data_IF_991570390211
#
_entry.id   IF_991570390211
#
_cell.length_a   1.000
_cell.length_b   1.000
_cell.length_c   1.000
_cell.angle_alpha   90.00
_cell.angle_beta   90.00
_cell.angle_gamma   90.00
#
_symmetry.space_group_name_H-M   'P 1'
#
loop_
_entity.id
_entity.type
_entity.pdbx_description
1 polymer ?
#
# COMPACT_ATOMS: atom_id res chain seq x y z
N UNK A 1 -21.57 30.63 47.93
CA UNK A 1 -21.16 31.29 46.43
C UNK A 1 -20.47 30.19 46.22
N UNK A 2 -20.41 28.93 45.10
CA UNK A 2 -20.08 27.82 44.58
C UNK A 2 -20.00 28.53 42.57
N UNK A 3 -18.19 28.94 41.91
CA UNK A 3 -18.23 29.10 41.26
C UNK A 3 -18.17 28.09 39.94
N UNK A 4 -19.12 27.38 39.58
CA UNK A 4 -19.21 26.25 38.23
C UNK A 4 -18.14 26.36 37.51
N UNK A 5 -17.24 25.73 37.27
CA UNK A 5 -15.94 26.00 36.03
C UNK A 5 -16.54 25.14 35.19
N UNK A 6 -16.83 25.49 33.98
CA UNK A 6 -17.19 24.99 32.35
C UNK A 6 -16.22 24.93 32.00
N UNK A 7 -15.92 23.57 32.25
CA UNK A 7 -15.08 22.60 31.35
C UNK A 7 -15.93 22.59 29.90
N UNK A 8 -15.37 23.40 28.82
CA UNK A 8 -15.62 23.14 27.57
C UNK A 8 -14.55 22.16 26.86
N UNK A 9 -14.77 21.23 26.79
CA UNK A 9 -14.27 20.18 26.18
C UNK A 9 -14.20 20.43 24.50
N UNK A 10 -13.21 20.88 24.11
CA UNK A 10 -12.69 21.27 22.22
C UNK A 10 -12.90 19.93 21.54
N UNK A 11 -13.84 19.79 21.28
CA UNK A 11 -13.81 18.85 20.34
C UNK A 11 -13.30 19.16 19.12
N UNK A 12 -12.10 18.64 19.29
CA UNK A 12 -11.23 18.47 17.76
C UNK A 12 -11.53 18.22 16.44
N UNK A 13 -12.76 18.60 15.84
CA UNK A 13 -13.37 18.54 14.60
C UNK A 13 -11.91 18.28 13.74
N UNK A 14 -11.61 16.89 13.59
CA UNK A 14 -10.70 16.55 12.46
C UNK A 14 -11.12 17.30 11.14
N UNK A 15 -10.41 18.08 10.39
CA UNK A 15 -10.78 18.92 9.05
C UNK A 15 -10.27 17.85 8.34
N UNK A 16 -11.74 17.34 7.95
CA UNK A 16 -11.63 16.47 6.78
C UNK A 16 -10.86 16.75 5.72
N UNK A 17 -9.97 15.99 5.44
CA UNK A 17 -9.05 15.78 4.16
C UNK A 17 -9.47 15.83 2.64
N UNK A 18 -9.15 16.45 1.86
CA UNK A 18 -10.27 16.31 0.12
C UNK A 18 -9.01 15.64 -0.13
N UNK A 19 -10.05 14.45 -0.96
CA UNK A 19 -9.95 13.32 -2.00
C UNK A 19 -8.35 13.38 -2.01
N UNK A 20 -7.78 14.06 -3.17
CA UNK A 20 -6.48 14.55 -3.53
C UNK A 20 -5.30 14.39 -2.28
N UNK A 21 -6.07 15.47 -1.67
CA UNK A 21 -4.81 15.09 -0.45
C UNK A 21 -4.70 13.50 -0.01
N UNK A 22 -5.98 12.90 0.33
CA UNK A 22 -5.90 11.98 0.78
C UNK A 22 -4.87 10.87 -0.03
N UNK A 23 -5.47 11.00 -1.31
CA UNK A 23 -4.53 9.59 -2.37
C UNK A 23 -2.95 10.15 -2.24
N UNK A 24 -2.52 11.57 -1.76
CA UNK A 24 -1.14 12.11 -1.95
C UNK A 24 -0.69 11.05 -0.65
N UNK A 25 -1.22 12.00 0.44
CA UNK A 25 -0.63 10.72 1.89
C UNK A 25 -0.48 8.96 1.71
N UNK A 26 -1.53 8.49 0.66
CA UNK A 26 -1.57 6.84 0.82
C UNK A 26 -0.37 6.70 -0.21
N UNK A 27 0.11 7.24 -1.33
CA UNK A 27 0.66 7.34 -2.30
C UNK A 27 2.36 7.39 -1.94
N UNK A 28 2.53 8.08 -1.15
CA UNK A 28 3.59 8.92 -0.13
C UNK A 28 4.07 8.07 0.50
N UNK A 29 3.33 7.12 1.32
CA UNK A 29 3.35 5.98 2.19
C UNK A 29 3.71 4.54 1.81
N UNK A 30 2.98 4.60 0.21
CA UNK A 30 3.31 2.97 0.09
C UNK A 30 4.38 3.33 -0.58
N UNK A 31 5.40 4.40 -1.17
CA UNK A 31 6.63 4.48 -1.75
C UNK A 31 7.70 4.29 -0.49
N UNK A 32 7.19 4.86 0.55
CA UNK A 32 8.12 4.67 1.67
C UNK A 32 7.98 3.35 2.32
N UNK A 33 7.07 2.46 2.57
CA UNK A 33 6.89 1.49 2.80
C UNK A 33 8.05 0.50 2.04
N UNK A 34 8.33 0.25 0.79
CA UNK A 34 8.86 0.42 -0.62
C UNK A 34 10.36 0.28 -0.62
N UNK A 35 10.90 1.68 1.01
CA UNK A 35 11.78 1.47 0.73
C UNK A 35 12.25 2.63 -0.02
N UNK A 36 11.53 3.24 -0.62
CA UNK A 36 11.67 3.95 -1.91
C UNK A 36 11.95 5.56 -1.59
N UNK A 37 12.76 6.09 -2.06
CA UNK A 37 12.97 7.74 -1.75
C UNK A 37 11.93 8.84 -2.67
N UNK A 38 10.93 9.18 -1.68
CA UNK A 38 9.67 9.78 -2.28
C UNK A 38 10.71 11.20 -2.83
N UNK A 39 10.45 10.90 -4.26
CA UNK A 39 10.84 12.52 -5.03
C UNK A 39 9.32 12.83 -5.91
N UNK A 40 8.95 14.21 -5.83
CA UNK A 40 7.90 14.80 -7.02
C UNK A 40 7.93 14.38 -8.31
N UNK A 41 9.64 13.31 -8.87
CA UNK A 41 9.34 12.84 -10.02
C UNK A 41 9.04 11.43 -9.71
N UNK A 42 9.03 10.48 -8.86
CA UNK A 42 8.81 9.19 -8.02
C UNK A 42 7.14 9.46 -8.03
N UNK A 43 6.33 10.48 -7.28
CA UNK A 43 5.19 10.56 -6.79
C UNK A 43 4.11 10.98 -7.96
N UNK A 44 4.59 11.57 -9.13
CA UNK A 44 4.15 12.06 -10.02
C UNK A 44 3.74 10.64 -10.68
N UNK A 45 4.85 9.71 -11.08
CA UNK A 45 4.36 8.20 -11.40
C UNK A 45 3.47 7.23 -11.15
N UNK A 46 3.74 7.51 -10.02
CA UNK A 46 3.13 6.70 -9.08
C UNK A 46 1.46 7.25 -9.19
N UNK A 47 1.22 8.47 -9.35
CA UNK A 47 -0.23 8.79 -9.10
C UNK A 47 0.01 8.51 -10.32
N UNK A 48 -0.53 7.94 -11.22
CA UNK A 48 -0.66 7.47 -12.72
C UNK A 48 -1.19 6.23 -12.59
N UNK A 49 -0.97 5.53 -11.77
CA UNK A 49 -1.45 4.09 -11.34
C UNK A 49 -2.83 4.27 -10.51
N UNK A 50 -3.09 4.99 -10.11
CA UNK A 50 -4.40 5.72 -9.24
C UNK A 50 -5.37 5.83 -10.36
N UNK A 51 -6.64 5.32 -10.35
CA UNK A 51 -7.68 5.30 -11.50
C UNK A 51 -8.21 7.06 -12.06
N UNK A 52 -8.33 6.82 -13.11
CA UNK A 52 -8.29 8.23 -13.62
C UNK A 52 -9.87 8.88 -13.05
N UNK A 53 -10.60 8.21 -12.50
CA UNK A 53 -11.84 8.62 -12.13
C UNK A 53 -11.83 9.58 -10.88
N UNK A 54 -10.03 9.34 -10.15
CA UNK A 54 -10.10 10.40 -8.98
C UNK A 54 -9.58 11.21 -9.40
N UNK A 55 -9.20 12.02 -10.50
CA UNK A 55 -9.38 13.22 -11.19
C UNK A 55 -7.97 13.90 -10.73
N UNK A 56 -6.58 13.09 -10.62
CA UNK A 56 -5.24 13.26 -9.90
C UNK A 56 -4.89 14.15 -11.17
N UNK A 57 -3.95 15.78 -10.31
CA UNK A 57 -3.46 16.10 -11.65
C UNK A 57 -1.69 15.06 -11.67
N UNK A 58 -1.57 15.04 -12.83
CA UNK A 58 -0.23 14.01 -12.28
C UNK A 58 0.99 14.61 -13.00
N UNK A 59 1.00 15.60 -13.36
CA UNK A 59 2.05 16.74 -14.07
C UNK A 59 2.76 16.84 -13.20
N UNK A 60 4.31 17.35 -13.31
CA UNK A 60 4.91 17.46 -12.19
C UNK A 60 5.03 19.11 -11.68
N UNK A 61 4.85 20.16 -12.64
CA UNK A 61 3.95 21.03 -11.65
C UNK A 61 2.66 21.24 -11.23
N UNK A 62 1.73 20.11 -11.54
CA UNK A 62 0.96 19.60 -10.67
C UNK A 62 0.80 19.02 -9.05
N UNK A 63 1.83 18.54 -9.01
CA UNK A 63 2.33 17.33 -7.94
C UNK A 63 3.03 17.93 -7.24
N UNK A 64 4.16 19.45 -7.59
CA UNK A 64 4.68 20.09 -6.95
C UNK A 64 4.25 20.77 -6.44
N UNK A 65 2.73 21.72 -6.66
CA UNK A 65 1.93 22.44 -6.22
C UNK A 65 1.49 21.82 -5.15
N UNK A 66 0.55 20.52 -5.21
CA UNK A 66 0.31 19.76 -3.97
C UNK A 66 1.10 19.71 -3.24
N UNK A 67 2.21 19.02 -3.40
CA UNK A 67 3.42 18.57 -2.47
C UNK A 67 3.77 19.84 -1.42
N UNK A 68 3.99 21.25 -2.21
CA UNK A 68 3.93 22.32 -1.11
C UNK A 68 2.97 22.91 -0.76
N UNK A 69 1.61 23.03 -0.88
CA UNK A 69 0.34 22.56 -0.30
C UNK A 69 0.09 21.86 1.20
N UNK A 70 0.78 20.55 0.71
CA UNK A 70 0.86 19.70 2.16
C UNK A 70 1.84 20.02 3.04
N UNK A 71 2.66 20.85 2.63
CA UNK A 71 4.35 21.18 3.36
C UNK A 71 3.79 22.49 4.12
N UNK A 72 3.08 23.26 3.84
CA UNK A 72 2.38 24.65 3.94
C UNK A 72 1.46 24.07 4.95
N UNK A 73 0.83 23.04 4.54
CA UNK A 73 -0.66 22.23 5.80
C UNK A 73 0.11 21.65 7.33
N UNK A 74 1.76 21.22 6.91
CA UNK A 74 2.00 20.74 7.91
C UNK A 74 2.56 19.08 8.26
N UNK A 75 1.60 18.45 6.76
CA UNK A 75 1.45 17.00 6.39
C UNK A 75 3.03 16.18 6.02
N UNK A 76 3.74 16.93 5.89
CA UNK A 76 5.04 16.81 4.87
C UNK A 76 5.89 18.03 4.72
N UNK A 77 7.42 17.84 4.55
CA UNK A 77 8.25 18.06 4.87
C UNK A 77 9.33 18.08 3.87
N UNK A 78 9.81 19.25 2.52
CA UNK A 78 10.42 18.60 1.27
C UNK A 78 12.13 19.02 1.96
N UNK A 79 12.98 17.88 2.18
CA UNK A 79 14.56 17.29 2.74
C UNK A 79 15.26 18.88 1.13
N UNK A 80 15.75 19.70 2.33
CA UNK A 80 16.62 21.01 1.35
C UNK A 80 17.72 20.25 0.85
N UNK A 81 18.06 19.39 1.32
CA UNK A 81 19.20 18.45 0.24
C UNK A 81 18.94 17.71 -0.86
N UNK A 82 17.99 16.91 -0.31
CA UNK A 82 17.99 15.54 -1.33
C UNK A 82 16.90 15.57 -2.00
N UNK A 83 16.02 17.04 -1.42
CA UNK A 83 14.49 17.26 -2.29
C UNK A 83 13.92 15.70 -1.99
N UNK A 84 13.68 14.87 -1.03
CA UNK A 84 12.64 13.89 -0.65
C UNK A 84 12.07 14.62 0.24
N UNK A 85 10.46 13.79 -0.34
CA UNK A 85 9.33 14.61 0.58
C UNK A 85 9.40 13.27 1.57
N UNK A 86 9.06 13.95 2.92
CA UNK A 86 9.24 13.13 4.04
C UNK A 86 7.84 13.41 4.96
N UNK A 87 7.10 12.99 5.71
CA UNK A 87 6.15 13.08 6.87
C UNK A 87 6.42 13.54 8.02
N UNK A 88 5.50 14.85 8.34
CA UNK A 88 6.10 14.97 10.00
C UNK A 88 4.76 13.88 10.52
N UNK A 89 4.95 14.32 12.00
CA UNK A 89 4.27 13.16 12.68
C UNK A 89 2.96 13.16 12.37
N UNK A 90 2.01 14.29 12.33
CA UNK A 90 0.82 14.50 11.88
C UNK A 90 0.27 14.11 10.34
N UNK A 91 1.62 14.30 9.77
CA UNK A 91 1.30 13.74 8.00
C UNK A 91 0.92 11.85 8.19
N UNK A 92 2.06 11.80 8.47
CA UNK A 92 2.00 9.83 9.38
C UNK A 92 0.73 9.37 9.07
N UNK A 93 0.43 10.05 10.82
CA UNK A 93 -0.90 9.68 11.58
C UNK A 93 -2.24 9.81 9.95
N UNK A 94 -2.33 10.64 9.56
CA UNK A 94 -3.25 10.93 8.22
C UNK A 94 -2.92 9.98 7.94
N UNK A 95 -1.98 9.69 6.95
CA UNK A 95 -1.60 8.79 6.09
C UNK A 95 -1.88 7.16 6.85
N UNK A 96 -1.83 6.63 7.86
CA UNK A 96 -1.93 5.79 8.20
C UNK A 96 -3.54 5.12 8.76
N UNK A 97 -3.92 6.73 9.13
CA UNK A 97 -5.55 6.34 8.76
C UNK A 97 -5.97 6.20 7.15
N UNK A 98 -6.06 6.49 6.01
CA UNK A 98 -5.99 6.51 4.91
C UNK A 98 -5.51 5.39 4.26
N UNK A 99 -4.37 4.43 4.60
CA UNK A 99 -3.79 3.22 4.69
C UNK A 99 -4.59 1.91 4.46
N UNK A 100 -4.58 2.56 6.15
CA UNK A 100 -5.74 1.51 6.71
C UNK A 100 -7.57 1.44 5.88
N UNK A 101 -7.96 2.16 6.41
CA UNK A 101 -9.08 2.29 5.55
C UNK A 101 -9.10 1.52 3.78
N UNK A 102 -8.07 2.27 3.23
CA UNK A 102 -7.89 1.72 1.79
C UNK A 102 -7.51 -0.20 1.53
N UNK A 103 -6.91 -0.38 2.84
CA UNK A 103 -6.44 -1.93 3.00
C UNK A 103 -7.74 -2.87 3.36
N UNK A 104 -8.57 -2.22 4.18
CA UNK A 104 -9.98 -2.60 5.30
C UNK A 104 -10.81 -2.78 3.85
N UNK A 105 -10.68 -1.43 2.91
CA UNK A 105 -11.61 -1.49 1.98
C UNK A 105 -11.29 -2.67 0.47
N UNK A 106 -10.04 -3.17 0.66
CA UNK A 106 -9.73 -4.32 -0.07
C UNK A 106 -9.63 -5.60 0.28
N UNK A 107 -10.00 -5.70 1.64
CA UNK A 107 -10.51 -7.05 2.45
C UNK A 107 -11.81 -7.01 2.10
N UNK A 108 -12.40 -5.93 2.43
CA UNK A 108 -14.14 -5.94 2.32
C UNK A 108 -14.48 -6.63 1.20
N UNK A 109 -13.71 -5.94 -0.72
CA UNK A 109 -14.34 -6.02 -2.07
C UNK A 109 -13.97 -7.42 -1.94
N UNK A 110 -12.98 -8.24 -1.72
CA UNK A 110 -12.11 -9.74 -1.72
C UNK A 110 -13.07 -10.68 -0.72
N UNK A 111 -12.99 -10.52 0.39
CA UNK A 111 -13.53 -11.65 1.32
C UNK A 111 -14.82 -11.66 1.75
N UNK A 112 -15.47 -10.75 1.27
CA UNK A 112 -16.88 -10.20 1.44
C UNK A 112 -18.02 -9.83 0.20
N UNK A 113 -17.00 -9.47 -0.34
CA UNK A 113 -17.82 -9.15 -2.32
C UNK A 113 -17.70 -10.34 -3.59
N UNK A 114 -16.61 -10.71 -3.18
CA UNK A 114 -15.69 -11.59 -3.83
C UNK A 114 -15.11 -11.06 -5.07
N UNK A 115 -14.74 -9.82 -5.31
CA UNK A 115 -13.87 -9.11 -6.65
C UNK A 115 -12.56 -9.97 -6.36
N UNK A 116 -12.60 -10.28 -7.43
CA UNK A 116 -10.66 -10.80 -8.15
C UNK A 116 -9.86 -10.12 -7.70
N UNK A 117 -8.99 -10.70 -6.82
CA UNK A 117 -7.76 -9.77 -6.26
C UNK A 117 -7.16 -8.82 -6.87
N UNK A 118 -7.11 -9.53 -8.57
CA UNK A 118 -6.45 -8.35 -9.10
C UNK A 118 -7.27 -6.86 -9.87
N UNK A 119 -8.69 -6.90 -9.32
CA UNK A 119 -9.38 -5.64 -9.54
C UNK A 119 -9.19 -4.89 -8.20
N UNK A 120 -9.49 -5.56 -6.64
CA UNK A 120 -10.00 -5.20 -5.81
C UNK A 120 -8.94 -3.59 -5.33
N UNK A 121 -8.04 -3.89 -5.90
CA UNK A 121 -7.32 -2.45 -5.30
C UNK A 121 -7.80 -1.60 -6.05
N UNK A 122 -8.22 -1.26 -7.35
CA UNK A 122 -8.87 0.01 -8.34
C UNK A 122 -10.64 0.04 -7.15
N UNK A 123 -11.10 -1.19 -6.98
CA UNK A 123 -12.62 -1.26 -6.58
C UNK A 123 -12.72 -0.11 -5.22
N UNK A 124 -11.37 -0.52 -4.34
CA UNK A 124 -11.02 -0.01 -2.82
C UNK A 124 -10.64 1.46 -3.05
N UNK A 125 -9.87 1.96 -3.73
CA UNK A 125 -9.58 3.42 -4.46
C UNK A 125 -11.00 4.20 -4.74
N UNK A 126 -11.85 3.43 -4.70
CA UNK A 126 -13.22 3.77 -5.13
C UNK A 126 -14.13 3.79 -3.77
N UNK A 127 -13.85 3.20 -3.00
CA UNK A 127 -14.50 3.55 -1.87
C UNK A 127 -13.80 3.97 -0.22
N UNK A 128 -12.54 3.67 -0.32
CA UNK A 128 -11.95 4.14 0.58
C UNK A 128 -11.97 5.37 1.49
N UNK A 129 -12.46 6.86 0.69
CA UNK A 129 -13.22 8.36 0.87
C UNK A 129 -14.25 8.61 1.64
N UNK A 130 -15.10 7.23 1.26
CA UNK A 130 -16.61 7.34 1.86
C UNK A 130 -16.51 6.42 3.15
N UNK A 131 -15.10 5.67 3.56
CA UNK A 131 -15.48 4.92 5.11
C UNK A 131 -15.13 5.98 5.95
N UNK A 132 -16.70 5.76 6.87
CA UNK A 132 -16.28 7.09 8.39
C UNK A 132 -15.74 6.23 9.00
N UNK A 133 -15.11 6.86 10.24
CA UNK A 133 -14.42 6.00 11.63
C UNK A 133 -15.47 4.86 11.86
N UNK A 134 -17.33 5.09 12.03
CA UNK A 134 -17.69 4.18 12.41
C UNK A 134 -17.67 3.68 11.66
N UNK A 135 -17.85 3.72 9.83
CA UNK A 135 -18.01 1.94 9.25
C UNK A 135 -16.78 1.48 9.04
N UNK A 136 -15.71 1.98 9.13
CA UNK A 136 -14.54 1.22 9.57
C UNK A 136 -14.37 0.18 10.44
N UNK A 137 -14.68 0.54 12.11
CA UNK A 137 -15.42 0.01 12.81
C UNK A 137 -16.08 -1.15 12.35
N UNK A 138 -17.06 -0.86 12.02
CA UNK A 138 -17.89 -2.02 11.66
C UNK A 138 -16.78 -3.02 10.71
N UNK A 139 -16.74 -2.23 9.18
CA UNK A 139 -15.44 -3.15 8.26
C UNK A 139 -14.71 -4.19 9.11
N UNK A 140 -14.40 -3.72 9.95
CA UNK A 140 -13.12 -4.28 10.89
C UNK A 140 -13.61 -5.27 11.43
N UNK A 141 -14.59 -5.31 12.44
CA UNK A 141 -15.06 -6.30 13.02
C UNK A 141 -15.64 -7.12 12.25
N UNK A 142 -16.18 -6.74 10.95
CA UNK A 142 -17.22 -7.80 10.21
C UNK A 142 -16.24 -8.67 9.53
N UNK A 143 -14.55 -8.65 9.06
CA UNK A 143 -13.51 -8.91 8.61
C UNK A 143 -12.99 -9.60 9.44
N UNK A 144 -13.42 -9.67 10.97
CA UNK A 144 -12.60 -10.88 11.89
C UNK A 144 -11.81 -10.02 12.14
N UNK A 145 -11.26 -8.60 12.43
CA UNK A 145 -10.12 -7.77 12.29
C UNK A 145 -8.41 -8.31 11.88
N UNK A 146 -8.56 -8.52 10.24
CA UNK A 146 -7.62 -8.91 9.67
C UNK A 146 -6.59 -7.70 9.76
N UNK A 147 -5.08 -8.68 9.76
CA UNK A 147 -4.13 -7.73 10.14
C UNK A 147 -3.11 -7.57 9.30
N UNK A 148 -3.83 -8.04 8.13
CA UNK A 148 -2.99 -7.86 6.51
C UNK A 148 -3.73 -7.57 5.51
N UNK A 149 -3.49 -6.79 4.17
CA UNK A 149 -4.27 -6.62 3.01
C UNK A 149 -4.53 -7.64 2.09
N UNK A 150 -5.23 -8.04 1.35
CA UNK A 150 -4.92 -9.29 0.42
C UNK A 150 -3.70 -9.23 -0.08
N UNK A 151 -3.14 -8.70 -0.18
CA UNK A 151 -1.89 -8.69 -0.97
C UNK A 151 -0.73 -8.50 0.14
N UNK A 152 -1.36 -9.00 1.23
CA UNK A 152 0.36 -9.46 2.22
C UNK A 152 0.38 -8.39 3.07
N UNK A 153 0.39 -6.58 2.81
CA UNK A 153 0.88 -5.72 3.60
C UNK A 153 0.18 -4.91 4.62
N UNK A 154 0.84 -4.67 5.55
CA UNK A 154 0.19 -4.37 7.21
C UNK A 154 -0.97 -3.56 7.54
N UNK A 155 -1.84 -4.04 7.87
CA UNK A 155 -3.17 -3.23 7.78
C UNK A 155 -2.30 -2.34 9.30
N UNK A 156 -2.81 -0.63 9.22
CA UNK A 156 -1.80 0.26 10.28
C UNK A 156 -2.90 -0.12 11.72
N UNK A 157 -2.35 0.30 12.46
CA UNK A 157 -2.83 -0.98 14.20
C UNK A 157 -3.79 -1.95 14.19
N UNK A 158 -3.40 -2.47 13.56
CA UNK A 158 -3.11 -4.18 14.00
C UNK A 158 -2.59 -4.94 14.69
N UNK A 159 -1.24 -4.23 14.76
CA UNK A 159 -0.06 -4.80 15.48
C UNK A 159 0.71 -5.84 14.72
N UNK A 160 0.50 -6.10 13.36
CA UNK A 160 1.31 -6.81 12.41
C UNK A 160 2.38 -6.45 12.53
N UNK A 161 3.85 -7.15 12.37
CA UNK A 161 5.07 -6.52 11.95
C UNK A 161 5.85 -7.22 11.08
N UNK A 162 5.48 -6.58 9.65
CA UNK A 162 6.58 -6.98 8.92
C UNK A 162 7.46 -8.37 9.27
N UNK A 163 7.98 -10.09 8.35
CA UNK A 163 9.00 -10.21 9.17
C UNK A 163 10.00 -10.03 8.43
N UNK A 164 11.38 -9.72 9.53
CA UNK A 164 12.46 -9.44 9.45
C UNK A 164 13.04 -10.10 8.34
N UNK A 165 12.81 -11.98 8.08
CA UNK A 165 13.26 -12.69 6.80
C UNK A 165 12.74 -12.11 5.78
N UNK A 166 11.94 -11.95 5.52
CA UNK A 166 11.39 -11.22 4.21
C UNK A 166 12.72 -10.41 3.21
N UNK A 167 12.56 -11.30 1.90
CA UNK A 167 13.27 -10.33 1.01
C UNK A 167 12.98 -10.51 -0.22
N UNK A 168 13.49 -10.17 -1.11
CA UNK A 168 12.68 -9.83 -3.16
C UNK A 168 12.63 -11.01 -3.58
N UNK A 169 11.82 -11.38 -3.88
CA UNK A 169 11.65 -13.03 -4.91
C UNK A 169 13.29 -12.96 -5.85
N UNK A 170 13.41 -11.60 -6.56
CA UNK A 170 15.03 -11.64 -7.11
C UNK A 170 16.22 -11.90 -6.39
N UNK A 171 16.44 -11.82 -4.97
CA UNK A 171 17.40 -11.89 -3.85
C UNK A 171 17.93 -13.48 -3.70
N UNK A 172 16.81 -14.00 -4.03
CA UNK A 172 16.33 -15.35 -3.41
C UNK A 172 17.84 -16.18 -4.21
N UNK A 173 17.62 -17.56 -3.61
CA UNK A 173 18.85 -18.84 -4.23
C UNK A 173 18.29 -19.96 -4.95
N UNK A 174 19.12 -20.35 -6.26
CA UNK A 174 17.97 -21.33 -6.91
C UNK A 174 18.34 -22.37 -5.38
N UNK A 175 16.59 -24.04 -5.82
CA UNK A 175 16.60 -24.42 -5.28
C UNK A 175 15.96 -24.22 -3.60
N UNK A 176 15.92 -22.73 -3.38
CA UNK A 176 15.45 -22.17 -2.13
C UNK A 176 13.85 -22.44 -1.84
N UNK A 177 13.21 -22.61 -0.75
CA UNK A 177 11.82 -22.77 -0.44
C UNK A 177 11.37 -21.41 0.00
N UNK A 178 10.11 -21.02 -0.11
CA UNK A 178 9.80 -19.62 0.41
C UNK A 178 8.33 -19.65 0.92
N UNK A 179 7.78 -19.22 1.54
CA UNK A 179 6.14 -18.55 1.48
C UNK A 179 6.00 -17.37 0.76
N UNK A 180 5.33 -16.72 0.12
CA UNK A 180 4.76 -15.66 -0.77
C UNK A 180 4.63 -14.47 0.63
N UNK A 181 5.00 -13.39 0.79
CA UNK A 181 4.66 -13.07 2.04
C UNK A 181 3.68 -11.45 0.95
N UNK A 182 4.23 -10.90 0.42
CA UNK A 182 3.56 -9.80 -0.53
C UNK A 182 4.03 -9.57 -1.49
N UNK A 183 3.20 -8.94 -2.44
CA UNK A 183 2.72 -8.84 -4.00
C UNK A 183 2.24 -7.69 -4.75
N UNK A 184 3.19 -7.10 -5.71
CA UNK A 184 2.79 -5.07 -5.68
C UNK A 184 1.47 -5.71 -6.52
N UNK A 185 0.69 -4.15 -6.41
CA UNK A 185 -1.13 -3.91 -6.51
C UNK A 185 -1.26 -3.25 -7.86
N UNK A 186 -0.06 -2.51 -8.42
CA UNK A 186 -0.13 -1.13 -9.46
C UNK A 186 -0.39 -1.56 -10.60
N UNK A 187 -0.02 -3.10 -10.88
CA UNK A 187 0.04 -3.02 -12.46
C UNK A 187 -1.21 -5.12 -12.71
N UNK A 188 -2.50 -4.28 -13.06
CA UNK A 188 -3.40 -4.94 -13.15
C UNK A 188 -3.23 -6.65 -13.52
N UNK A 189 -2.42 -6.00 -15.12
CA UNK A 189 -1.94 -7.50 -15.82
C UNK A 189 -0.81 -8.24 -15.51
N UNK A 190 -0.10 -7.65 -13.93
CA UNK A 190 0.76 -8.62 -13.74
C UNK A 190 0.00 -9.38 -12.48
N UNK A 191 -0.81 -8.36 -11.96
CA UNK A 191 -1.79 -9.60 -10.64
C UNK A 191 -2.56 -10.27 -11.44
N UNK A 192 -2.87 -10.04 -12.28
CA UNK A 192 -4.06 -11.13 -12.39
C UNK A 192 -2.95 -12.41 -13.51
N UNK A 193 -2.30 -12.04 -13.76
CA UNK A 193 -0.67 -13.28 -13.81
C UNK A 193 -0.49 -13.75 -12.55
N UNK A 194 -0.23 -13.52 -11.24
CA UNK A 194 0.46 -13.86 -10.03
C UNK A 194 -0.77 -14.73 -9.80
N UNK A 195 -1.94 -14.40 -9.48
CA UNK A 195 -3.16 -14.77 -9.36
C UNK A 195 -3.93 -16.31 -9.77
N UNK A 196 -3.33 -16.41 -11.49
CA UNK A 196 -3.36 -17.75 -12.08
C UNK A 196 -2.35 -18.52 -12.36
N UNK A 197 -1.50 -18.46 -11.05
CA UNK A 197 -0.27 -19.07 -10.96
C UNK A 197 0.32 -19.38 -9.57
N UNK A 198 -1.04 -19.01 -9.25
CA UNK A 198 -1.08 -19.08 -7.37
C UNK A 198 0.26 -18.55 -6.83
N UNK A 199 0.72 -17.33 -7.77
CA UNK A 199 1.65 -16.27 -6.52
C UNK A 199 1.33 -15.81 -6.01
N UNK A 200 0.37 -15.81 -4.41
CA UNK A 200 -0.72 -15.21 -3.61
C UNK A 200 -0.16 -15.04 -2.51
N UNK A 201 -0.14 -14.41 -0.99
CA UNK A 201 0.17 -14.20 0.07
C UNK A 201 -0.32 -15.37 0.60
N UNK A 202 0.48 -16.01 1.24
CA UNK A 202 0.11 -17.50 2.24
C UNK A 202 0.99 -18.53 1.21
N UNK A 203 1.35 -18.67 0.34
CA UNK A 203 1.22 -19.42 -0.77
C UNK A 203 2.85 -19.80 -0.64
N UNK A 204 3.37 -20.99 -0.79
CA UNK A 204 4.10 -22.04 -0.79
C UNK A 204 4.78 -22.03 -2.40
N UNK A 205 6.51 -21.85 -2.24
CA UNK A 205 7.25 -22.42 -3.61
C UNK A 205 8.55 -22.45 -3.50
N UNK A 206 9.16 -22.89 -4.60
CA UNK A 206 10.54 -22.81 -4.95
C UNK A 206 11.16 -22.44 -5.91
N UNK A 207 12.77 -22.09 -6.07
CA UNK A 207 12.89 -21.28 -6.92
C UNK A 207 13.45 -22.67 -8.01
N UNK A 208 13.09 -23.48 -8.86
CA UNK A 208 13.48 -23.87 -10.40
C UNK A 208 14.50 -23.57 -10.60
N UNK A 209 14.47 -22.22 -11.21
CA UNK A 209 15.50 -21.66 -12.40
C UNK A 209 15.91 -20.10 -11.79
N UNK A 210 17.24 -19.66 -11.72
CA UNK A 210 17.93 -18.52 -11.96
C UNK A 210 18.59 -17.90 -13.22
N UNK A 211 18.30 -17.37 -14.76
CA UNK A 211 18.59 -17.41 -15.78
C UNK A 211 19.19 -15.82 -15.85
N UNK A 212 20.93 -15.23 -15.04
CA UNK A 212 21.06 -13.96 -14.94
C UNK A 212 21.39 -13.55 -16.76
N UNK A 213 21.83 -14.65 -17.66
CA UNK A 213 22.04 -14.29 -18.95
C UNK A 213 20.78 -13.70 -19.49
N UNK A 214 19.58 -14.18 -19.54
CA UNK A 214 18.24 -13.89 -20.15
C UNK A 214 17.17 -12.96 -18.65
N UNK A 215 17.74 -12.55 -18.27
CA UNK A 215 17.20 -11.46 -16.88
C UNK A 215 16.12 -12.05 -16.32
N UNK A 216 16.19 -13.80 -15.70
CA UNK A 216 15.22 -14.66 -15.71
C UNK A 216 14.69 -15.20 -14.33
N UNK A 217 14.03 -15.45 -13.61
CA UNK A 217 13.62 -16.45 -12.29
C UNK A 217 12.07 -17.59 -12.54
N UNK A 218 12.26 -18.52 -12.48
CA UNK A 218 11.18 -19.35 -12.46
C UNK A 218 11.19 -20.28 -11.05
N UNK A 219 9.92 -20.06 -10.94
CA UNK A 219 9.28 -20.36 -9.89
C UNK A 219 8.56 -21.63 -10.19
N UNK A 220 8.67 -23.09 -8.78
CA UNK A 220 6.91 -23.30 -8.87
C UNK A 220 6.30 -22.74 -7.82
N UNK A 221 5.09 -22.44 -7.65
CA UNK A 221 4.37 -21.88 -6.83
C UNK A 221 2.83 -23.17 -6.53
N UNK A 222 2.79 -23.56 -5.44
CA UNK A 222 1.44 -24.32 -5.15
C UNK A 222 1.58 -25.11 -6.38
N UNK A 223 2.28 -26.03 -7.04
CA UNK A 223 2.28 -26.93 -8.18
C UNK A 223 1.84 -26.22 -9.65
N UNK A 224 1.98 -24.68 -9.49
CA UNK A 224 1.61 -23.84 -10.97
C UNK A 224 3.12 -23.59 -11.35
N UNK A 225 3.87 -23.15 -12.42
CA UNK A 225 5.36 -22.90 -13.00
C UNK A 225 5.08 -21.70 -13.25
N UNK A 226 5.70 -20.52 -13.00
CA UNK A 226 6.04 -19.13 -13.34
C UNK A 226 7.01 -18.83 -14.03
N UNK A 227 6.82 -17.71 -14.76
CA UNK A 227 8.31 -17.33 -15.35
C UNK A 227 8.55 -15.59 -15.12
N UNK A 228 9.37 -14.68 -14.34
CA UNK A 228 9.29 -13.42 -14.14
C UNK A 228 10.40 -13.07 -14.88
N UNK A 229 10.16 -12.18 -14.88
CA UNK A 229 11.76 -10.99 -14.91
C UNK A 229 12.32 -10.61 -13.53
N UNK A 230 13.48 -10.45 -13.80
CA UNK A 230 14.33 -10.40 -11.96
C UNK A 230 13.81 -8.93 -11.95
N UNK A 231 12.99 -8.10 -12.46
CA UNK A 231 12.72 -7.01 -12.33
C UNK A 231 11.52 -7.22 -11.66
N UNK A 232 10.76 -8.30 -12.15
CA UNK A 232 9.27 -8.24 -11.46
C UNK A 232 9.69 -8.92 -10.29
N UNK A 233 10.82 -9.95 -10.17
CA UNK A 233 10.73 -10.88 -8.51
C UNK A 233 11.74 -9.24 -7.60
N UNK A 234 11.39 -8.15 -8.12
CA UNK A 234 12.33 -7.04 -7.45
C UNK A 234 10.78 -6.30 -6.58
N UNK A 235 9.57 -7.05 -7.28
CA UNK A 235 8.22 -6.64 -6.26
C UNK A 235 7.97 -7.72 -5.61
N UNK A 236 8.20 -8.60 -5.59
CA UNK A 236 7.28 -9.70 -5.13
C UNK A 236 8.02 -9.69 -3.78
N UNK A 237 7.62 -9.93 -2.49
CA UNK A 237 8.31 -10.33 -1.34
C UNK A 237 8.06 -12.03 -1.27
N UNK A 238 9.07 -12.22 -0.74
CA UNK A 238 9.18 -13.86 0.18
C UNK A 238 9.73 -13.99 1.24
N UNK A 239 9.27 -14.84 2.06
CA UNK A 239 10.05 -15.32 3.12
C UNK A 239 10.38 -16.64 3.17
N UNK A 240 11.60 -16.74 3.19
CA UNK A 240 12.59 -18.20 3.06
C UNK A 240 12.39 -19.15 4.02
N UNK A 241 12.14 -20.43 3.65
CA UNK A 241 11.71 -21.99 4.50
C UNK A 241 12.95 -21.67 5.09
#
# INVERSE_FOLDING_TARGET
>A
MTTSKNNTSTTNMSVRLSMAMENYLLSIFRLQEEGLPVTISLLAEHLKTIPEAEGLGTSLPSVGSMVKRMEREGFVKIDAKNKKVVFTTAGFTNAETIVRRHRLAERLVVDLFGVELYRAHNEAHLLEHAISPYLETKILAKLGNPSISPYGYPIPGSGYLINKKALKLSKTTINANFIVDRIPVDDQSLLKYLVENNVTPGQTGSISEINESAGTISINCSGSEAVFSLSVGDLIWVIPN
#
